data_IF_201542716461
#
_entry.id   IF_201542716461
#
_cell.length_a   1.000
_cell.length_b   1.000
_cell.length_c   1.000
_cell.angle_alpha   90.00
_cell.angle_beta   90.00
_cell.angle_gamma   90.00
#
_symmetry.space_group_name_H-M   'P 1'
#
loop_
_entity.id
_entity.type
_entity.pdbx_description
1 polymer ?
#
# COMPACT_ATOMS: atom_id res chain seq x y z
N UNK A 1 -11.23 4.51 -19.47
CA UNK A 1 -12.10 4.43 -18.35
C UNK A 1 -12.38 3.14 -17.82
N UNK A 2 -11.71 2.96 -16.83
CA UNK A 2 -12.16 1.47 -16.04
C UNK A 2 -13.83 1.50 -16.13
N UNK A 3 -14.51 0.77 -16.76
CA UNK A 3 -15.40 0.31 -16.57
C UNK A 3 -16.12 -0.41 -15.06
N UNK A 4 -16.34 0.14 -14.39
CA UNK A 4 -16.98 -0.84 -12.91
C UNK A 4 -15.72 -0.58 -12.19
N UNK A 5 -14.63 0.47 -12.32
CA UNK A 5 -13.82 0.91 -10.82
C UNK A 5 -13.70 2.26 -10.78
N UNK A 6 -14.29 2.83 -9.29
CA UNK A 6 -14.18 4.32 -8.94
C UNK A 6 -12.56 4.50 -9.00
N UNK A 7 -12.39 5.41 -9.27
CA UNK A 7 -10.83 6.35 -8.83
C UNK A 7 -11.04 7.37 -7.93
N UNK A 8 -10.69 7.23 -6.58
CA UNK A 8 -10.43 8.72 -5.73
C UNK A 8 -9.00 9.01 -5.28
N UNK A 9 -9.19 10.75 -5.57
CA UNK A 9 -7.80 10.88 -4.91
C UNK A 9 -8.50 11.87 -4.23
N UNK A 10 -8.05 11.91 -2.64
CA UNK A 10 -7.97 12.96 -1.53
C UNK A 10 -6.74 13.80 -1.67
N UNK A 11 -6.97 15.17 -1.42
CA UNK A 11 -6.35 16.31 -1.18
C UNK A 11 -6.12 16.56 0.34
N UNK A 12 -5.01 16.95 1.01
CA UNK A 12 -5.18 16.85 2.00
C UNK A 12 -4.72 15.79 2.97
N UNK A 13 -4.81 15.86 4.20
CA UNK A 13 -4.57 14.45 5.49
C UNK A 13 -5.89 13.79 5.61
N UNK A 14 -5.87 12.59 5.57
CA UNK A 14 -7.37 12.17 6.24
C UNK A 14 -6.86 10.77 7.45
N UNK A 15 -7.80 11.60 8.54
CA UNK A 15 -7.99 10.37 9.58
C UNK A 15 -7.90 9.31 9.51
N UNK A 16 -6.99 8.38 10.03
CA UNK A 16 -7.31 6.50 9.59
C UNK A 16 -8.39 6.36 9.96
N UNK A 17 -8.80 6.31 11.30
CA UNK A 17 -10.63 5.73 11.39
C UNK A 17 -11.48 6.13 10.31
N UNK A 18 -11.23 7.72 10.43
CA UNK A 18 -12.61 7.91 9.00
C UNK A 18 -12.07 7.09 7.36
N UNK A 19 -11.03 6.63 7.53
CA UNK A 19 -10.96 6.29 6.03
C UNK A 19 -11.17 4.93 6.21
N UNK A 20 -11.02 3.84 7.38
CA UNK A 20 -11.33 2.96 7.59
C UNK A 20 -13.07 2.71 7.62
N UNK A 21 -13.57 3.69 8.40
CA UNK A 21 -15.04 3.98 7.98
C UNK A 21 -15.73 3.36 6.86
N UNK A 22 -14.50 4.17 6.00
CA UNK A 22 -15.72 4.82 4.45
C UNK A 22 -15.22 3.64 3.33
N UNK A 23 -14.10 2.69 3.70
CA UNK A 23 -13.53 1.63 3.13
C UNK A 23 -14.49 0.25 3.28
N UNK A 24 -14.95 -0.21 4.93
CA UNK A 24 -15.57 -0.54 5.19
C UNK A 24 -17.13 -0.72 4.32
N UNK A 25 -17.60 0.67 4.89
CA UNK A 25 -18.60 0.79 4.04
C UNK A 25 -18.95 0.74 2.62
N UNK A 26 -17.70 0.38 1.44
CA UNK A 26 -17.56 0.50 0.11
C UNK A 26 -17.57 -0.81 -0.10
N UNK A 27 -16.56 -1.85 0.82
CA UNK A 27 -16.97 -2.89 0.77
C UNK A 27 -17.79 -3.90 1.08
N UNK A 28 -18.61 -3.52 1.85
CA UNK A 28 -20.08 -3.73 2.37
C UNK A 28 -20.92 -3.56 0.54
N UNK A 29 -21.17 -2.53 0.36
CA UNK A 29 -21.90 -2.26 -0.81
C UNK A 29 -21.68 -3.26 -1.84
N UNK A 30 -20.02 -3.24 -2.41
CA UNK A 30 -18.69 -4.05 -3.45
C UNK A 30 -19.85 -5.28 -2.97
N UNK A 31 -20.01 -6.03 -1.87
CA UNK A 31 -20.52 -7.18 -1.55
C UNK A 31 -21.94 -7.79 -1.70
N UNK A 32 -22.49 -6.18 -2.12
CA UNK A 32 -23.96 -6.18 -1.92
C UNK A 32 -24.59 -5.97 -3.62
N UNK A 33 -23.09 -5.85 -4.56
CA UNK A 33 -23.35 -5.08 -5.86
C UNK A 33 -24.47 -3.96 -5.66
N UNK A 34 -24.07 -3.24 -4.97
CA UNK A 34 -24.95 -2.03 -4.89
C UNK A 34 -23.45 -0.72 -4.92
N UNK A 35 -22.17 -1.21 -4.93
CA UNK A 35 -21.27 -0.24 -5.66
C UNK A 35 -20.57 -0.58 -6.64
N UNK A 36 -19.51 0.26 -7.35
CA UNK A 36 -18.48 -0.46 -8.20
C UNK A 36 -17.17 -0.71 -7.12
N UNK A 37 -16.59 -1.08 -7.60
CA UNK A 37 -15.44 -1.39 -7.12
C UNK A 37 -14.06 0.26 -6.36
N UNK A 38 -13.64 0.36 -5.68
CA UNK A 38 -12.61 1.71 -5.63
C UNK A 38 -10.75 1.53 -5.48
N UNK A 39 -10.63 2.46 -6.27
CA UNK A 39 -9.29 2.45 -5.78
C UNK A 39 -9.44 3.91 -5.43
N UNK A 40 -8.55 4.00 -3.81
CA UNK A 40 -8.70 5.49 -3.54
C UNK A 40 -7.11 5.64 -2.72
N UNK A 41 -6.81 7.09 -3.39
CA UNK A 41 -5.29 7.46 -2.99
C UNK A 41 -5.28 8.87 -1.95
N UNK A 42 -4.72 8.53 -1.18
CA UNK A 42 -4.36 9.66 -0.27
C UNK A 42 -3.36 9.60 0.70
N UNK A 43 -3.34 10.57 1.23
CA UNK A 43 -2.29 10.58 2.79
C UNK A 43 -3.20 10.71 4.42
N UNK A 44 -2.18 9.90 5.29
CA UNK A 44 -2.80 10.34 6.25
C UNK A 44 -2.09 10.96 7.45
N UNK A 45 -3.10 11.29 8.62
CA UNK A 45 -2.22 12.22 9.41
C UNK A 45 -1.45 11.04 10.00
N UNK A 46 -0.46 11.76 10.85
CA UNK A 46 0.30 10.47 11.47
C UNK A 46 0.16 9.66 12.35
N UNK A 47 0.70 8.97 12.01
CA UNK A 47 0.24 7.53 12.80
C UNK A 47 0.29 6.26 13.01
N UNK A 48 0.95 5.10 13.57
CA UNK A 48 1.64 4.02 13.34
C UNK A 48 -0.29 3.08 13.53
N UNK A 49 -0.14 1.82 12.88
CA UNK A 49 -1.12 0.86 12.88
C UNK A 49 -0.38 -0.26 12.93
N UNK A 50 -1.07 -0.66 13.98
CA UNK A 50 -0.52 -2.71 13.99
C UNK A 50 -1.58 -3.63 13.72
N UNK A 51 -1.02 -4.33 12.41
CA UNK A 51 -1.73 -5.43 11.52
C UNK A 51 -2.21 -6.76 12.49
N UNK A 52 -2.58 -7.43 12.06
CA UNK A 52 -3.42 -9.08 12.11
C UNK A 52 -1.51 -9.71 13.75
N UNK A 53 -0.63 -9.59 12.77
CA UNK A 53 0.74 -10.10 13.10
C UNK A 53 1.49 -9.08 14.12
N UNK A 54 0.97 -7.82 14.08
CA UNK A 54 2.16 -6.85 15.32
C UNK A 54 1.84 -7.05 16.94
N UNK A 55 3.23 -7.38 17.42
CA UNK A 55 3.96 -7.32 18.23
C UNK A 55 3.81 -6.63 19.55
N UNK A 56 3.39 -6.04 20.61
CA UNK A 56 3.79 -5.14 21.29
C UNK A 56 5.22 -4.57 21.80
N UNK A 57 6.19 -5.51 21.85
CA UNK A 57 7.59 -5.61 22.02
C UNK A 57 8.42 -5.10 20.54
N UNK A 58 7.32 -4.44 19.28
CA UNK A 58 7.90 -4.46 18.12
C UNK A 58 8.05 -3.06 17.93
N UNK A 59 6.95 -2.13 19.39
CA UNK A 59 6.31 -0.69 19.57
C UNK A 59 7.68 -0.44 20.02
N UNK A 60 8.66 0.18 20.02
CA UNK A 60 9.89 0.71 20.52
C UNK A 60 9.71 2.14 21.45
N UNK A 61 8.44 2.72 21.50
CA UNK A 61 7.98 4.14 21.34
C UNK A 61 6.46 4.10 22.02
N UNK A 62 5.87 3.38 23.10
CA UNK A 62 4.56 3.66 23.48
C UNK A 62 4.03 4.73 23.76
N UNK A 63 4.58 6.11 23.32
CA UNK A 63 3.73 7.28 23.97
C UNK A 63 3.40 8.14 22.33
N UNK A 64 3.91 6.96 21.21
CA UNK A 64 3.16 7.27 20.21
C UNK A 64 1.54 7.18 19.56
N UNK A 65 0.85 8.11 19.02
CA UNK A 65 -0.78 7.70 18.83
C UNK A 65 -0.71 6.08 17.69
N UNK A 66 -1.06 5.33 18.28
CA UNK A 66 -1.05 3.85 17.89
C UNK A 66 -2.98 3.43 17.68
N UNK A 67 -2.95 2.86 16.35
CA UNK A 67 -4.37 2.13 16.43
C UNK A 67 -3.98 0.72 15.89
N UNK A 68 -5.07 -0.62 16.52
CA UNK A 68 -5.27 -1.83 15.70
C UNK A 68 -5.84 -1.69 14.50
N UNK A 69 -5.42 -2.52 13.37
CA UNK A 69 -6.24 -2.80 12.32
C UNK A 69 -6.39 -4.42 11.94
N UNK A 70 -7.21 -3.98 11.05
CA UNK A 70 -7.78 -5.44 10.73
C UNK A 70 -6.55 -5.74 9.29
N UNK A 71 -5.86 -4.98 9.03
CA UNK A 71 -5.25 -5.63 7.96
C UNK A 71 -3.70 -6.69 8.22
N UNK A 72 -3.44 -7.72 7.01
CA UNK A 72 -1.79 -8.20 7.19
C UNK A 72 -1.30 -7.24 7.91
N UNK A 73 -0.09 -8.27 8.38
CA UNK A 73 1.40 -7.60 8.51
C UNK A 73 1.63 -7.43 10.15
N UNK A 74 2.44 -6.45 10.06
CA UNK A 74 2.86 -5.69 11.51
C UNK A 74 2.85 -4.35 11.63
N UNK A 75 3.78 -3.69 12.68
CA UNK A 75 3.65 -2.86 12.94
C UNK A 75 3.88 -1.63 11.61
N UNK A 76 3.89 -0.82 11.03
CA UNK A 76 3.68 -0.03 9.89
C UNK A 76 3.21 1.79 10.41
N UNK A 77 3.88 2.84 9.91
CA UNK A 77 3.68 4.46 10.09
C UNK A 77 2.77 4.45 8.80
N UNK A 78 1.77 5.37 8.92
CA UNK A 78 1.29 6.46 7.94
C UNK A 78 1.74 7.71 8.15
N UNK A 79 1.55 8.89 7.24
CA UNK A 79 1.33 9.74 7.52
C UNK A 79 2.01 10.67 6.47
N UNK A 80 2.24 12.44 6.18
CA UNK A 80 2.33 13.05 5.26
C UNK A 80 3.84 12.47 4.15
N UNK A 81 4.05 12.52 3.21
CA UNK A 81 4.99 12.27 2.67
C UNK A 81 4.83 10.82 1.76
N UNK A 82 3.93 10.15 2.88
CA UNK A 82 4.01 8.78 2.85
C UNK A 82 2.07 8.64 1.48
N UNK A 83 2.08 8.26 -0.11
CA UNK A 83 0.85 8.13 -0.40
C UNK A 83 0.93 6.89 -0.35
N UNK A 84 -0.80 6.39 0.39
CA UNK A 84 -1.54 5.61 0.38
C UNK A 84 -2.62 4.84 -0.65
N UNK A 85 -2.77 3.61 -1.02
CA UNK A 85 -3.44 3.29 -2.39
C UNK A 85 -4.58 2.34 -1.42
N UNK A 86 -5.40 2.43 -0.90
CA UNK A 86 -6.47 1.74 -1.07
C UNK A 86 -7.33 1.39 -1.80
N UNK A 87 -7.14 -0.38 -2.25
CA UNK A 87 -8.41 -1.13 -3.19
C UNK A 87 -9.34 -2.18 -2.64
N UNK A 88 -10.24 -1.47 -2.99
CA UNK A 88 -11.51 -2.13 -2.97
C UNK A 88 -11.91 -3.27 -3.73
N UNK A 89 -11.62 -4.11 -4.53
CA UNK A 89 -11.53 -4.74 -5.78
C UNK A 89 -12.57 -5.98 -5.63
N UNK A 90 -13.27 -6.45 -6.24
CA UNK A 90 -14.43 -7.88 -6.35
C UNK A 90 -13.11 -9.07 -6.96
N UNK A 91 -12.59 -9.76 -6.12
CA UNK A 91 -11.70 -11.13 -6.47
C UNK A 91 -12.61 -12.07 -7.30
N UNK A 92 -13.52 -12.13 -7.10
CA UNK A 92 -14.80 -13.31 -7.45
C UNK A 92 -14.76 -13.36 -9.34
N UNK A 93 -14.56 -11.97 -9.56
CA UNK A 93 -14.79 -10.99 -11.22
C UNK A 93 -13.07 -10.98 -11.34
N UNK A 94 -11.99 -12.01 -10.82
CA UNK A 94 -10.67 -12.06 -11.01
C UNK A 94 -10.83 -13.56 -11.00
N UNK A 95 -9.36 -13.37 -10.62
CA UNK A 95 -8.92 -14.68 -9.80
C UNK A 95 -9.02 -14.47 -8.04
N UNK A 96 -9.06 -15.65 -7.99
CA UNK A 96 -9.78 -15.96 -6.27
C UNK A 96 -8.43 -16.51 -5.60
N UNK A 97 -7.43 -15.76 -5.63
CA UNK A 97 -6.16 -16.57 -5.17
C UNK A 97 -5.29 -15.29 -4.50
N UNK A 98 -5.01 -15.22 -3.15
CA UNK A 98 -4.61 -14.40 -2.33
C UNK A 98 -2.99 -13.93 -2.81
N UNK A 99 -2.10 -15.06 -2.62
CA UNK A 99 -0.88 -14.77 -3.22
C UNK A 99 -0.53 -14.18 -4.55
N UNK A 100 -1.76 -14.27 -5.54
CA UNK A 100 -1.44 -13.80 -7.35
C UNK A 100 -2.04 -12.35 -6.77
N UNK A 101 -2.99 -12.18 -6.27
CA UNK A 101 -3.25 -11.29 -5.69
C UNK A 101 -1.97 -10.03 -5.28
N UNK A 102 -1.35 -10.73 -3.94
CA UNK A 102 0.11 -10.22 -3.23
C UNK A 102 0.95 -9.44 -4.37
N UNK A 103 1.44 -10.82 -5.24
CA UNK A 103 2.50 -10.77 -6.36
C UNK A 103 1.66 -9.25 -7.47
N UNK A 104 1.03 -9.77 -7.92
CA UNK A 104 -0.18 -8.37 -8.75
C UNK A 104 0.32 -7.20 -8.04
N UNK A 105 -0.06 -6.57 -6.93
CA UNK A 105 0.23 -5.26 -6.11
C UNK A 105 1.91 -5.07 -6.12
N UNK A 106 2.54 -6.00 -5.55
CA UNK A 106 4.32 -5.64 -6.22
C UNK A 106 4.45 -5.57 -7.35
N UNK A 107 3.95 -6.39 -8.63
CA UNK A 107 4.07 -5.85 -9.93
C UNK A 107 3.54 -4.77 -10.62
N UNK A 108 2.42 -4.24 -9.49
CA UNK A 108 1.93 -2.70 -9.62
C UNK A 108 2.91 -1.66 -9.42
N UNK A 109 3.47 -1.93 -7.93
CA UNK A 109 4.15 -0.89 -7.29
C UNK A 109 5.55 -1.00 -8.20
N UNK A 110 6.11 -2.17 -8.74
CA UNK A 110 7.70 -2.07 -9.59
C UNK A 110 7.41 -1.24 -11.14
N UNK A 111 6.66 -1.50 -11.19
CA UNK A 111 6.37 -0.80 -12.44
C UNK A 111 6.05 0.81 -12.49
N UNK A 112 5.49 1.18 -11.42
CA UNK A 112 5.56 2.71 -11.36
C UNK A 112 6.36 2.90 -10.63
N UNK A 113 7.37 2.28 -10.01
CA UNK A 113 8.71 2.85 -9.49
C UNK A 113 9.76 2.82 -10.70
N UNK A 114 9.67 1.83 -11.67
CA UNK A 114 10.40 2.02 -12.85
C UNK A 114 10.22 3.02 -13.86
N UNK A 115 9.09 3.81 -13.60
CA UNK A 115 8.81 5.33 -14.84
C UNK A 115 9.81 5.88 -13.58
N UNK A 116 10.29 5.88 -12.71
CA UNK A 116 10.82 6.83 -12.12
C UNK A 116 12.41 6.58 -11.96
N UNK A 117 12.55 5.38 -13.01
CA UNK A 117 14.48 5.02 -12.90
C UNK A 117 14.43 4.04 -11.33
N UNK A 118 13.76 3.78 -10.81
CA UNK A 118 14.08 2.89 -9.47
C UNK A 118 13.64 1.71 -9.82
N UNK A 119 14.98 0.61 -9.28
CA UNK A 119 14.78 -0.56 -9.67
C UNK A 119 14.09 -1.24 -8.35
N UNK A 120 12.65 -1.81 -8.49
CA UNK A 120 12.01 -2.41 -7.29
C UNK A 120 12.04 -3.81 -7.49
N UNK A 121 12.34 -4.55 -6.38
CA UNK A 121 12.25 -6.02 -6.43
C UNK A 121 11.56 -6.27 -5.31
N UNK A 122 11.40 -8.27 -5.35
CA UNK A 122 10.47 -8.74 -4.34
C UNK A 122 11.70 -9.23 -3.57
N UNK A 123 11.01 -9.49 -2.43
CA UNK A 123 12.42 -10.29 -1.72
C UNK A 123 11.30 -11.28 -0.82
N UNK A 124 11.18 -13.05 -1.21
CA UNK A 124 10.60 -14.15 -0.75
C UNK A 124 10.36 -13.98 0.85
N UNK A 125 8.99 -14.23 0.98
CA UNK A 125 8.39 -14.02 2.48
C UNK A 125 8.61 -12.56 2.83
N UNK A 126 9.17 -11.63 2.16
CA UNK A 126 8.84 -10.13 2.88
C UNK A 126 7.90 -9.62 1.96
N UNK A 127 6.88 -9.38 2.05
CA UNK A 127 6.11 -8.52 1.47
C UNK A 127 5.98 -6.94 0.93
N UNK A 128 6.35 -6.39 0.29
CA UNK A 128 6.31 -5.18 -0.33
C UNK A 128 7.35 -5.50 -1.41
N UNK A 129 8.25 -3.82 -1.83
CA UNK A 129 8.73 -3.63 -2.97
C UNK A 129 10.21 -3.02 -1.86
N UNK A 130 11.11 -3.40 -2.18
CA UNK A 130 12.36 -3.27 -1.66
C UNK A 130 14.12 -2.84 -2.93
N UNK A 131 14.06 -1.94 -2.58
CA UNK A 131 15.55 -1.21 -3.35
C UNK A 131 16.93 -1.86 -2.94
N UNK A 132 17.54 -1.83 -3.70
CA UNK A 132 18.97 -2.32 -3.23
C UNK A 132 20.16 -1.17 -2.77
N UNK A 133 20.43 -0.83 -2.17
CA UNK A 133 21.01 0.14 -1.36
C UNK A 133 22.63 0.27 -1.74
N UNK A 134 23.24 1.11 -1.23
CA UNK A 134 24.72 0.93 -1.47
C UNK A 134 25.70 -0.14 -1.07
N UNK A 135 25.29 0.10 0.53
CA UNK A 135 25.74 -1.06 1.05
C UNK A 135 25.62 -2.83 0.90
N UNK A 136 25.02 -2.98 -0.33
CA UNK A 136 24.40 -4.09 -0.84
C UNK A 136 22.88 -4.94 0.16
N UNK A 137 22.66 -4.42 0.90
CA UNK A 137 21.73 -4.30 1.41
C UNK A 137 19.99 -3.88 0.91
N UNK A 138 19.16 -4.00 1.47
CA UNK A 138 17.53 -4.05 0.52
C UNK A 138 17.05 -3.19 1.58
N UNK A 139 16.32 -1.95 1.06
CA UNK A 139 15.56 -1.02 2.12
C UNK A 139 13.97 -1.08 1.74
N UNK A 140 13.52 -1.18 2.52
CA UNK A 140 12.31 -1.10 1.69
C UNK A 140 11.03 -0.31 1.41
N UNK A 141 10.72 0.23 0.41
CA UNK A 141 10.15 1.68 -0.44
C UNK A 141 8.73 1.35 0.27
N UNK A 142 8.02 0.26 -0.78
CA UNK A 142 6.51 0.28 -0.84
C UNK A 142 6.23 -1.13 0.61
N UNK A 143 5.14 -0.33 1.20
CA UNK A 143 4.44 -1.35 2.28
C UNK A 143 3.16 -2.17 1.57
N UNK A 144 3.21 -3.52 2.00
CA UNK A 144 2.10 -4.04 1.73
C UNK A 144 0.90 -4.45 3.11
N UNK A 145 -0.31 -4.19 3.06
CA UNK A 145 -0.93 -4.54 3.70
C UNK A 145 -1.92 -4.82 3.60
N UNK A 146 -2.49 -6.15 3.38
CA UNK A 146 -4.24 -6.28 2.78
C UNK A 146 -5.19 -7.21 4.22
N UNK A 147 -6.57 -6.87 3.68
CA UNK A 147 -7.45 -7.48 4.09
C UNK A 147 -7.88 -8.24 2.83
N UNK A 148 -8.74 -9.52 3.03
CA UNK A 148 -9.71 -10.13 2.77
C UNK A 148 -11.22 -10.81 2.63
N UNK A 149 -12.38 -10.09 3.11
CA UNK A 149 -13.30 -10.94 3.39
C UNK A 149 -14.41 -11.12 2.06
N UNK A 150 -14.27 -12.38 2.46
CA UNK A 150 -15.97 -12.65 1.33
C UNK A 150 -15.11 -12.57 -0.19
N UNK A 151 -13.72 -12.63 -0.35
CA UNK A 151 -13.15 -12.06 -1.62
C UNK A 151 -13.30 -10.89 -2.60
N UNK A 152 -13.92 -9.98 -1.63
CA UNK A 152 -13.31 -8.52 -1.67
C UNK A 152 -12.40 -7.96 -0.72
N UNK A 153 -11.13 -7.01 -1.36
CA UNK A 153 -9.98 -6.31 -0.76
C UNK A 153 -10.45 -5.37 0.22
N UNK A 154 -9.56 -5.14 1.56
CA UNK A 154 -9.41 -3.91 1.97
C UNK A 154 -7.65 -3.44 1.72
N UNK A 155 -8.04 -1.75 2.42
CA UNK A 155 -6.51 -1.59 2.85
C UNK A 155 -5.63 -1.93 1.56
N UNK A 156 -4.27 -2.09 1.33
CA UNK A 156 -3.49 -1.98 -0.17
C UNK A 156 -2.38 -1.52 0.50
N UNK A 157 -1.65 -0.60 -0.12
CA UNK A 157 -0.30 -0.49 -0.13
C UNK A 157 0.03 0.94 0.07
N UNK A 158 0.93 1.32 0.44
CA UNK A 158 2.11 2.13 0.24
C UNK A 158 3.20 2.75 -0.30
N UNK A 159 3.57 3.82 -0.58
CA UNK A 159 4.64 4.43 -1.05
C UNK A 159 5.31 5.43 -0.38
N UNK A 160 6.69 5.39 0.48
CA UNK A 160 7.11 6.36 0.81
C UNK A 160 7.97 6.60 -0.61
N UNK A 161 7.08 8.41 -0.48
CA UNK A 161 7.19 9.26 -1.12
C UNK A 161 8.67 10.04 -0.95
N UNK A 162 8.43 11.03 0.53
CA UNK A 162 9.41 11.68 0.86
C UNK A 162 8.61 12.05 2.61
N UNK A 163 8.22 10.96 3.32
CA UNK A 163 8.36 11.00 4.86
C UNK A 163 9.40 11.46 5.50
N UNK A 164 9.50 11.80 6.92
CA UNK A 164 10.24 11.41 7.59
C UNK A 164 10.83 9.94 7.93
N UNK A 165 11.99 9.72 7.51
CA UNK A 165 12.29 7.98 7.86
C UNK A 165 12.43 7.86 9.26
N UNK A 166 12.56 8.90 10.03
CA UNK A 166 13.22 8.75 10.83
C UNK A 166 11.95 8.01 12.07
N UNK A 167 10.59 8.46 12.12
CA UNK A 167 9.68 7.67 12.48
C UNK A 167 9.54 6.50 12.97
N UNK A 168 9.89 5.53 11.17
CA UNK A 168 9.97 4.05 11.24
C UNK A 168 11.35 3.59 12.29
N UNK A 169 11.95 4.34 13.34
CA UNK A 169 12.60 4.00 14.13
C UNK A 169 12.19 3.62 15.80
N UNK A 170 10.66 4.30 15.43
CA UNK A 170 10.16 3.64 16.60
C UNK A 170 8.86 2.41 16.53
N UNK A 171 9.44 1.53 15.85
CA UNK A 171 8.74 0.29 15.42
C UNK A 171 9.96 -0.47 14.87
N UNK A 172 9.77 -1.86 15.02
CA UNK A 172 10.31 -2.85 13.94
C UNK A 172 9.97 -2.94 12.52
N UNK A 173 10.14 -2.23 11.63
CA UNK A 173 8.87 -2.31 10.66
C UNK A 173 9.02 -3.87 9.78
N UNK A 174 8.18 -4.93 9.83
CA UNK A 174 7.73 -5.99 9.33
C UNK A 174 8.84 -7.26 9.77
N UNK A 175 9.36 -7.07 11.17
CA UNK A 175 10.03 -8.28 10.96
C UNK A 175 11.53 -7.94 10.22
N UNK A 176 12.24 -6.77 9.49
CA UNK A 176 13.10 -6.83 9.16
C UNK A 176 14.47 -6.56 9.99
N UNK A 177 14.91 -7.35 10.57
CA UNK A 177 16.36 -7.15 11.43
C UNK A 177 17.36 -6.40 10.64
N UNK A 178 17.45 -7.00 9.16
CA UNK A 178 18.60 -6.38 8.44
C UNK A 178 18.72 -5.62 7.22
N UNK A 179 17.53 -4.68 7.69
CA UNK A 179 16.92 -4.17 6.07
C UNK A 179 17.03 -2.48 6.97
N UNK A 180 16.53 -1.64 5.94
CA UNK A 180 16.35 -0.43 6.42
C UNK A 180 14.83 -0.03 5.97
N UNK A 181 14.31 1.27 5.57
CA UNK A 181 13.59 1.98 4.96
C UNK A 181 13.92 2.97 4.17
N UNK A 182 13.46 3.33 2.85
CA UNK A 182 13.90 4.59 2.31
C UNK A 182 12.30 5.26 1.35
N UNK A 183 12.76 6.23 0.74
CA UNK A 183 12.23 6.77 -0.03
C UNK A 183 12.04 7.25 -1.36
N UNK A 184 11.62 7.59 -2.22
CA UNK A 184 11.77 8.25 -3.51
C UNK A 184 12.35 9.60 -3.64
N UNK A 185 12.41 10.43 -2.61
CA UNK A 185 13.53 11.17 -1.95
C UNK A 185 14.94 11.32 -1.79
N UNK A 186 14.55 10.20 -0.68
CA UNK A 186 15.76 9.54 -0.40
C UNK A 186 16.93 8.78 -1.71
N UNK A 187 16.43 8.39 -2.35
CA UNK A 187 17.09 7.99 -3.72
C UNK A 187 17.56 8.57 -4.54
N UNK A 188 17.10 10.05 -4.60
CA UNK A 188 17.55 11.57 -5.12
C UNK A 188 16.49 11.27 -6.62
N UNK A 189 14.96 10.73 -6.35
CA UNK A 189 14.31 11.22 -7.07
C UNK A 189 13.19 11.97 -6.54
N UNK A 190 12.94 13.43 -6.56
CA UNK A 190 11.97 14.20 -6.16
C UNK A 190 10.84 14.58 -7.63
N UNK A 191 9.96 13.52 -7.08
CA UNK A 191 8.40 13.55 -8.06
C UNK A 191 7.16 14.53 -7.00
N UNK A 192 6.54 14.73 -7.87
CA UNK A 192 5.14 15.28 -7.36
C UNK A 192 4.47 13.98 -6.88
N UNK A 193 3.43 14.12 -5.76
CA UNK A 193 1.90 13.74 -5.94
C UNK A 193 1.26 13.37 -7.14
N UNK A 194 1.01 14.32 -7.87
CA UNK A 194 0.32 14.13 -9.35
C UNK A 194 1.03 13.32 -10.30
N UNK A 195 2.56 13.34 -10.58
CA UNK A 195 3.25 12.57 -11.43
C UNK A 195 3.12 11.17 -10.80
N UNK A 196 3.58 11.09 -9.62
CA UNK A 196 3.00 9.33 -8.79
C UNK A 196 1.51 8.99 -9.52
N UNK A 197 1.00 10.09 -8.84
CA UNK A 197 -0.48 9.10 -8.95
C UNK A 197 -1.06 9.06 -10.74
N UNK A 198 -0.24 9.95 -11.78
CA UNK A 198 -0.58 9.09 -12.54
C UNK A 198 -0.23 8.13 -13.38
N UNK A 199 1.44 7.76 -12.51
CA UNK A 199 2.20 6.74 -13.02
C UNK A 199 0.98 5.65 -12.57
N UNK A 200 0.88 5.79 -11.45
CA UNK A 200 0.02 4.61 -10.09
C UNK A 200 -1.38 4.13 -11.27
N UNK A 201 -2.34 5.24 -11.37
CA UNK A 201 -3.33 4.94 -12.51
C UNK A 201 -2.72 4.49 -13.72
N UNK A 202 -1.64 4.44 -14.60
CA UNK A 202 -1.32 3.94 -15.82
C UNK A 202 -1.00 2.49 -15.66
N UNK A 203 0.02 2.04 -14.55
CA UNK A 203 0.17 0.64 -14.11
C UNK A 203 -0.79 -0.20 -13.61
N UNK A 204 -1.71 0.70 -12.52
CA UNK A 204 -2.73 -0.10 -12.31
C UNK A 204 -3.59 -0.54 -13.47
N UNK A 205 -3.63 0.37 -15.15
CA UNK A 205 -4.65 -0.33 -15.65
C UNK A 205 -3.85 -1.56 -16.21
N UNK A 206 -2.03 -1.81 -16.17
CA UNK A 206 -1.75 -2.69 -16.77
C UNK A 206 -1.89 -3.72 -16.16
N UNK A 207 -1.66 -3.82 -14.66
CA UNK A 207 -1.56 -5.16 -14.49
C UNK A 207 -2.93 -5.75 -13.84
N UNK A 208 -4.39 -4.79 -13.59
CA UNK A 208 -5.61 -5.03 -12.71
C UNK A 208 -7.00 -4.71 -13.80
N UNK A 209 -6.67 -4.11 -15.27
CA UNK A 209 -7.37 -3.85 -16.35
C UNK A 209 -8.08 -5.00 -16.89
N UNK A 210 -8.86 -4.91 -18.06
CA UNK A 210 -9.80 -6.13 -18.43
C UNK A 210 -8.07 -7.05 -19.26
N UNK A 211 -7.42 -6.03 -20.02
CA UNK A 211 -6.11 -7.29 -20.16
C UNK A 211 -4.70 -7.41 -19.74
N UNK A 212 -4.76 -6.78 -18.01
CA UNK A 212 -3.86 -6.98 -17.29
C UNK A 212 -3.48 -8.55 -16.64
N UNK A 213 -2.29 -8.00 -16.18
CA UNK A 213 -1.68 -9.25 -15.34
C UNK A 213 -2.60 -10.17 -14.39
N UNK A 214 -2.95 -8.94 -13.56
CA UNK A 214 -4.64 -9.37 -12.63
C UNK A 214 -5.69 -9.31 -13.35
N UNK A 215 -6.38 -9.25 -14.64
CA UNK A 215 -7.51 -9.17 -15.25
C UNK A 215 -8.70 -9.83 -14.36
N UNK A 216 -9.81 -8.69 -15.06
CA UNK A 216 -11.15 -9.28 -14.77
C UNK A 216 -11.10 -9.90 -15.85
N UNK A 217 -12.03 -11.68 -15.29
CA UNK A 217 -12.81 -12.65 -16.02
C UNK A 217 -13.76 -12.74 -16.42
#
# INVERSE_FOLDING_TARGET
MFEGIDWKISKGLIGYDFAISEMEKRVLEIKQNSAKELVWLLEHEPIYTGGTSAKKEDLKNDKVETRSSGRGGQWTWHGPGQRVVYLMLNLRNRQQDVKAYVYALEEFLILTLDEFSINGTRINDKPGVWVKNNNNRYDKICALGIRISSWVTFHGVSININPDLDVFKNIVPCGVMDGGVTSLHDLGRKISLDDLDGSLKKNFEKVFGNYGLFKVS
#
